data_IF_348239825527
#
_entry.id   IF_348239825527
#
_cell.length_a   1.000
_cell.length_b   1.000
_cell.length_c   1.000
_cell.angle_alpha   90.00
_cell.angle_beta   90.00
_cell.angle_gamma   90.00
#
_symmetry.space_group_name_H-M   'P 1'
#
loop_
_entity.id
_entity.type
_entity.pdbx_description
1 polymer ?
#
# COMPACT_ATOMS: atom_id res chain seq x y z
N UNK A 1 7.04 -6.34 -4.23
CA UNK A 1 5.67 -5.89 -3.65
C UNK A 1 5.91 -4.04 -4.44
N UNK A 2 4.31 -3.68 -4.16
CA UNK A 2 4.32 -2.46 -4.43
C UNK A 2 3.97 -1.31 -4.04
N UNK A 3 4.36 -0.17 -3.59
CA UNK A 3 3.91 0.90 -2.52
C UNK A 3 3.17 1.81 -3.64
N UNK A 4 2.03 2.65 -3.66
CA UNK A 4 1.17 3.26 -4.29
C UNK A 4 1.25 4.54 -3.48
N UNK A 5 2.12 5.55 -4.46
CA UNK A 5 1.72 7.17 -3.65
C UNK A 5 0.60 7.89 -4.08
N UNK A 6 -0.68 7.26 -3.77
CA UNK A 6 -2.20 7.98 -4.55
C UNK A 6 -2.56 8.46 -3.01
N UNK A 7 -3.43 9.57 -3.89
CA UNK A 7 -4.47 10.31 -2.56
C UNK A 7 -5.87 10.00 -2.83
N UNK A 8 -6.60 10.44 -2.41
CA UNK A 8 -7.88 9.78 -2.32
C UNK A 8 -8.66 9.95 -3.49
N UNK A 9 -8.26 10.71 -4.52
CA UNK A 9 -9.25 11.39 -5.50
C UNK A 9 -8.31 10.92 -6.80
N UNK A 10 -6.97 10.97 -6.59
CA UNK A 10 -5.94 10.65 -7.88
C UNK A 10 -4.83 9.50 -7.72
N UNK A 11 -4.31 9.13 -8.84
CA UNK A 11 -3.86 8.17 -8.45
C UNK A 11 -4.36 6.73 -8.35
N UNK A 12 -4.04 5.77 -8.64
CA UNK A 12 -4.94 4.47 -8.58
C UNK A 12 -5.81 4.31 -8.90
N UNK A 13 -5.87 4.73 -10.28
CA UNK A 13 -7.27 3.98 -11.22
C UNK A 13 -7.47 2.69 -11.48
N UNK A 14 -8.84 2.23 -11.70
CA UNK A 14 -9.17 0.85 -11.68
C UNK A 14 -8.31 -0.08 -12.81
N UNK A 15 -8.18 0.80 -13.86
CA UNK A 15 -7.41 0.50 -14.68
C UNK A 15 -6.01 -0.21 -14.34
N UNK A 16 -5.16 1.02 -13.77
CA UNK A 16 -3.82 0.56 -13.08
C UNK A 16 -3.87 -0.54 -12.03
N UNK A 17 -4.45 -0.68 -10.76
CA UNK A 17 -5.11 -1.07 -9.82
C UNK A 17 -5.44 -3.18 -10.30
N UNK A 18 -6.20 -2.77 -11.45
CA UNK A 18 -6.01 -4.21 -11.99
C UNK A 18 -5.54 -4.83 -12.64
N UNK A 19 -4.11 -4.51 -13.83
CA UNK A 19 -3.10 -4.58 -14.34
C UNK A 19 -2.02 -4.66 -12.97
N UNK A 20 -1.87 -4.31 -12.02
CA UNK A 20 -1.08 -5.33 -11.04
C UNK A 20 -1.73 -5.72 -10.39
N UNK A 21 -2.90 -6.19 -9.95
CA UNK A 21 -3.91 -7.28 -9.70
C UNK A 21 -3.41 -8.43 -10.21
N UNK A 22 -3.33 -8.50 -11.44
CA UNK A 22 -2.64 -9.67 -12.68
C UNK A 22 -1.49 -9.99 -12.73
N UNK A 23 -0.73 -9.08 -12.19
CA UNK A 23 0.89 -9.54 -11.79
C UNK A 23 0.76 -10.73 -10.56
N UNK A 24 1.52 -11.76 -11.18
CA UNK A 24 1.35 -12.70 -10.28
C UNK A 24 2.24 -12.92 -9.39
N UNK A 25 3.64 -12.15 -9.64
CA UNK A 25 4.86 -11.90 -8.57
C UNK A 25 4.64 -11.10 -8.02
N UNK A 26 3.67 -9.96 -8.35
CA UNK A 26 3.61 -9.19 -7.02
C UNK A 26 2.63 -9.42 -5.47
N UNK A 27 3.57 -9.57 -4.51
CA UNK A 27 2.95 -10.78 -3.42
C UNK A 27 2.55 -9.12 -2.39
N UNK A 28 2.32 -7.93 -2.53
CA UNK A 28 1.69 -7.03 -1.86
C UNK A 28 1.94 -5.70 -2.73
N UNK A 29 0.49 -5.22 -2.88
CA UNK A 29 0.32 -3.66 -3.04
C UNK A 29 -0.17 -2.45 -1.85
N UNK A 30 0.80 -1.78 -1.35
CA UNK A 30 0.42 -0.71 -0.64
C UNK A 30 -0.09 0.20 -1.23
N UNK A 31 -1.19 0.63 -0.52
CA UNK A 31 -1.79 2.44 -1.23
C UNK A 31 -1.67 3.22 -0.10
N UNK A 32 -1.32 4.18 -0.10
CA UNK A 32 -0.83 5.93 0.61
C UNK A 32 -2.40 5.93 1.30
N UNK A 33 -3.37 5.94 -0.06
CA UNK A 33 -5.11 6.24 0.31
C UNK A 33 -6.07 5.18 -0.16
N UNK A 34 -7.04 4.85 0.62
CA UNK A 34 -8.14 4.59 -0.13
C UNK A 34 -8.36 5.75 -1.27
N UNK A 35 -9.05 4.40 -2.08
CA UNK A 35 -9.38 5.58 -3.32
C UNK A 35 -11.07 6.06 -3.29
N UNK A 36 -11.67 7.22 -3.06
CA UNK A 36 -12.94 7.23 -2.72
C UNK A 36 -14.03 6.93 -3.60
N UNK A 37 -13.23 7.05 -5.00
CA UNK A 37 -14.30 7.12 -6.17
C UNK A 37 -14.53 5.79 -6.45
N UNK A 38 -13.91 4.78 -6.11
CA UNK A 38 -13.62 3.08 -6.29
C UNK A 38 -14.20 2.25 -5.31
N UNK A 39 -15.10 1.55 -5.39
CA UNK A 39 -15.56 0.04 -4.93
C UNK A 39 -14.24 -0.45 -4.03
N UNK A 40 -14.13 -0.69 -2.94
CA UNK A 40 -13.21 -1.14 -1.88
C UNK A 40 -12.68 -2.38 -2.22
N UNK A 41 -13.38 -3.32 -3.12
CA UNK A 41 -12.97 -4.53 -3.89
C UNK A 41 -12.30 -4.62 -4.86
N UNK A 42 -12.42 -3.56 -5.54
CA UNK A 42 -11.36 -2.80 -6.72
C UNK A 42 -10.05 -2.40 -6.60
N UNK A 43 -9.60 -2.04 -5.58
CA UNK A 43 -8.52 -1.91 -4.81
C UNK A 43 -7.78 -2.87 -3.81
N UNK A 44 -6.37 -2.01 -3.06
CA UNK A 44 -6.00 -3.39 -2.39
C UNK A 44 -7.10 -3.41 -0.72
N UNK A 45 -6.97 -4.73 -0.48
CA UNK A 45 -7.40 -5.14 1.10
C UNK A 45 -7.05 -3.91 2.03
N UNK A 46 -8.00 -3.27 3.03
CA UNK A 46 -7.73 -2.51 3.55
C UNK A 46 -6.36 -2.42 4.57
N UNK A 47 -6.28 -3.77 5.29
CA UNK A 47 -4.81 -3.34 5.74
C UNK A 47 -3.91 -3.63 5.37
N UNK A 48 -3.64 -3.14 3.75
CA UNK A 48 -2.77 -2.73 2.82
C UNK A 48 -2.91 -0.83 2.83
N UNK A 49 -4.12 -0.33 3.00
CA UNK A 49 -3.75 0.97 3.22
C UNK A 49 -3.85 1.75 4.16
N UNK A 50 -2.69 2.79 4.16
CA UNK A 50 -2.23 3.49 5.13
C UNK A 50 -3.26 4.58 5.54
N UNK A 51 -4.09 5.12 4.71
CA UNK A 51 -5.28 6.32 5.22
C UNK A 51 -6.25 5.69 4.53
N UNK A 52 -7.25 5.77 5.18
CA UNK A 52 -8.48 4.71 4.99
C UNK A 52 -10.04 5.91 5.59
N UNK A 53 -8.97 6.96 6.29
CA UNK A 53 -10.21 7.99 6.19
C UNK A 53 -10.20 8.51 4.81
N UNK A 54 -11.69 9.72 4.74
CA UNK A 54 -12.30 11.20 3.79
C UNK A 54 -11.70 12.24 4.14
N UNK A 55 -10.49 11.97 4.00
CA UNK A 55 -9.79 13.56 3.51
C UNK A 55 -9.82 14.30 4.18
N UNK A 56 -10.98 15.02 4.93
CA UNK A 56 -10.70 15.82 6.17
C UNK A 56 -10.39 15.45 7.34
N UNK A 57 -9.50 16.25 7.99
CA UNK A 57 -9.59 15.75 9.32
C UNK A 57 -8.42 14.40 9.68
N UNK A 58 -8.13 13.81 8.45
CA UNK A 58 -7.08 12.19 8.48
C UNK A 58 -5.80 12.93 8.73
N UNK A 59 -5.37 12.01 10.01
CA UNK A 59 -4.18 12.59 10.64
C UNK A 59 -3.14 11.78 9.08
N UNK A 60 -2.11 11.79 8.73
CA UNK A 60 -1.58 11.02 7.86
C UNK A 60 -0.54 10.01 8.80
N UNK A 61 -0.65 8.85 8.13
CA UNK A 61 -0.56 7.25 8.48
C UNK A 61 1.05 7.31 7.75
N UNK A 62 2.30 6.75 8.22
CA UNK A 62 2.89 6.62 6.99
C UNK A 62 3.36 5.35 6.46
N UNK A 63 3.91 4.84 5.37
CA UNK A 63 4.07 3.48 5.00
C UNK A 63 5.88 3.72 5.10
N UNK A 64 6.36 2.53 5.71
CA UNK A 64 7.98 2.63 6.02
C UNK A 64 8.38 1.40 5.72
N UNK A 65 9.15 1.50 4.59
CA UNK A 65 10.19 -0.01 4.53
C UNK A 65 11.89 0.47 5.36
N UNK A 66 11.72 -0.60 5.73
CA UNK A 66 13.35 -1.40 6.36
C UNK A 66 13.98 -2.12 5.94
N UNK A 67 14.86 -1.87 5.20
CA UNK A 67 16.54 -2.94 4.67
C UNK A 67 17.22 -4.07 5.64
N UNK A 68 17.18 -4.95 5.90
CA UNK A 68 17.54 -5.74 6.71
C UNK A 68 18.91 -6.04 6.72
N UNK A 69 20.05 -5.60 7.50
CA UNK A 69 21.56 -5.34 7.61
C UNK A 69 21.97 -6.79 6.09
N UNK A 70 22.68 -6.85 5.33
CA UNK A 70 23.43 -7.14 4.40
C UNK A 70 21.88 -7.09 2.97
N UNK A 71 21.19 -6.35 3.30
CA UNK A 71 20.27 -6.47 1.89
C UNK A 71 19.15 -7.49 1.63
N UNK A 72 19.50 -8.96 2.13
CA UNK A 72 19.17 -10.26 1.50
C UNK A 72 17.60 -9.93 1.85
N UNK A 73 17.21 -8.69 2.65
CA UNK A 73 15.40 -8.83 3.25
C UNK A 73 15.00 -7.30 3.57
N UNK A 74 14.09 -7.27 3.19
CA UNK A 74 13.25 -5.80 4.05
C UNK A 74 11.84 -6.04 4.59
N UNK A 75 11.62 -5.24 5.76
CA UNK A 75 10.14 -5.41 6.02
C UNK A 75 9.51 -3.66 5.28
N UNK A 76 8.22 -4.03 5.43
CA UNK A 76 7.45 -3.01 4.81
C UNK A 76 6.18 -2.77 6.42
N UNK A 77 5.80 -2.04 7.20
CA UNK A 77 5.46 -1.23 7.74
C UNK A 77 4.50 -0.41 7.58
N UNK A 78 2.98 -0.05 7.91
CA UNK A 78 2.07 0.97 8.05
C UNK A 78 1.97 1.41 9.42
N UNK A 79 2.37 2.33 9.60
CA UNK A 79 2.28 3.44 10.98
C UNK A 79 2.57 2.54 12.01
N UNK A 80 3.16 3.46 13.24
CA UNK A 80 3.32 3.10 14.33
C UNK A 80 3.20 1.76 14.80
N UNK A 81 2.08 1.42 14.76
CA UNK A 81 1.24 0.24 15.33
C UNK A 81 1.43 -1.20 14.63
N UNK A 82 1.50 -0.91 12.98
CA UNK A 82 1.60 -1.90 12.29
C UNK A 82 2.30 -2.58 12.51
N UNK A 83 1.81 -4.26 11.73
CA UNK A 83 2.54 -5.60 11.67
C UNK A 83 4.06 -5.32 10.86
N UNK A 84 5.24 -5.21 11.13
CA UNK A 84 5.97 -4.95 9.93
C UNK A 84 5.47 -6.60 9.26
N UNK A 85 5.59 -6.48 7.93
CA UNK A 85 5.44 -7.72 6.88
C UNK A 85 6.89 -7.88 6.17
N UNK A 86 7.51 -9.27 5.96
CA UNK A 86 8.81 -9.52 5.69
C UNK A 86 8.68 -9.96 4.12
N UNK A 87 9.60 -9.11 3.77
CA UNK A 87 9.80 -9.36 1.83
C UNK A 87 11.22 -10.02 1.81
N UNK A 88 12.06 -10.87 1.10
CA UNK A 88 13.46 -11.25 0.34
C UNK A 88 13.57 -10.39 -0.62
N UNK A 89 14.88 -10.05 -0.83
CA UNK A 89 15.12 -8.60 -2.12
C UNK A 89 15.59 -10.40 -2.87
N UNK A 90 15.45 -9.67 -4.33
CA UNK A 90 16.41 -9.81 -5.20
C UNK A 90 17.33 -10.35 -5.32
#
# INVERSE_FOLDING_TARGET
MAVMCNGPTKGGSESVLKTLGECKSLKALYQLHRNVKLDPALQTPANYIANGGTTEGCEGVWVKARVAPGGKSYTVQIGPKGVPRRFKSR
#
